data_IF_438365929819
#
_entry.id   IF_438365929819
#
_cell.length_a   1.000
_cell.length_b   1.000
_cell.length_c   1.000
_cell.angle_alpha   90.00
_cell.angle_beta   90.00
_cell.angle_gamma   90.00
#
_symmetry.space_group_name_H-M   'P 1'
#
loop_
_entity.id
_entity.type
_entity.pdbx_description
1 polymer ?
#
# COMPACT_ATOMS: atom_id res chain seq x y z
N UNK A 1 59.04 -17.32 3.73
CA UNK A 1 58.03 -17.53 4.34
C UNK A 1 57.55 -16.11 5.60
N UNK A 2 58.31 -15.36 5.52
CA UNK A 2 57.49 -14.19 6.01
C UNK A 2 56.83 -13.19 4.68
N UNK A 3 57.61 -13.27 3.43
CA UNK A 3 57.23 -12.36 2.43
C UNK A 3 56.62 -13.04 1.57
N UNK A 4 55.76 -14.40 1.78
CA UNK A 4 54.70 -14.74 1.14
C UNK A 4 53.75 -14.93 2.24
N UNK A 5 54.10 -14.96 3.63
CA UNK A 5 52.88 -14.42 4.09
C UNK A 5 52.21 -13.56 3.89
N UNK A 6 52.99 -11.80 3.56
CA UNK A 6 52.46 -10.87 3.72
C UNK A 6 51.98 -10.55 2.27
N UNK A 7 52.15 -11.43 0.78
CA UNK A 7 51.56 -11.25 0.13
C UNK A 7 49.99 -12.08 -0.15
N UNK A 8 49.83 -12.73 0.99
CA UNK A 8 48.95 -13.41 1.00
C UNK A 8 47.32 -12.71 1.84
N UNK A 9 48.59 -11.96 3.03
CA UNK A 9 47.17 -11.40 3.49
C UNK A 9 47.14 -9.95 2.44
N UNK A 10 48.07 -9.23 1.90
CA UNK A 10 47.59 -8.13 0.64
C UNK A 10 46.73 -8.88 -0.04
N UNK A 11 46.63 -9.67 -0.20
CA UNK A 11 45.64 -10.45 -1.60
C UNK A 11 44.13 -10.74 -0.72
N UNK A 12 43.89 -11.11 0.26
CA UNK A 12 43.06 -11.14 1.13
C UNK A 12 42.25 -9.93 1.36
N UNK A 13 43.06 -8.60 1.71
CA UNK A 13 42.70 -7.17 2.00
C UNK A 13 42.14 -7.00 0.84
N UNK A 14 42.88 -7.10 -0.08
CA UNK A 14 42.16 -6.53 -1.52
C UNK A 14 40.64 -7.61 -1.68
N UNK A 15 40.66 -9.03 -1.71
CA UNK A 15 39.17 -9.79 -1.74
C UNK A 15 38.34 -9.08 -0.66
N UNK A 16 38.40 -9.16 0.07
CA UNK A 16 38.04 -8.06 1.13
C UNK A 16 37.48 -6.76 0.57
N UNK A 17 37.85 -6.31 0.25
CA UNK A 17 37.68 -4.50 -0.70
C UNK A 17 36.51 -4.72 -1.59
N UNK A 18 37.15 -5.84 -2.39
CA UNK A 18 35.89 -6.45 -3.66
C UNK A 18 34.85 -6.68 -2.84
N UNK A 19 34.58 -7.97 -2.02
CA UNK A 19 33.45 -8.16 -1.40
C UNK A 19 32.72 -6.98 -0.95
N UNK A 20 33.49 -6.41 0.20
CA UNK A 20 32.88 -5.06 0.73
C UNK A 20 32.47 -4.43 -0.45
N UNK A 21 33.05 -3.73 -1.25
CA UNK A 21 32.23 -2.83 -2.33
C UNK A 21 31.03 -3.63 -3.13
N UNK A 22 31.06 -4.76 -3.39
CA UNK A 22 29.98 -5.72 -3.88
C UNK A 22 28.85 -5.81 -3.03
N UNK A 23 28.90 -6.12 -1.53
CA UNK A 23 28.16 -6.04 -0.96
C UNK A 23 27.28 -4.48 -0.82
N UNK A 24 28.09 -3.19 -0.87
CA UNK A 24 27.40 -2.23 -0.90
C UNK A 24 26.66 -1.77 -2.25
N UNK A 25 27.25 -2.27 -3.56
CA UNK A 25 26.11 -2.21 -4.49
C UNK A 25 25.04 -3.15 -4.63
N UNK A 26 25.34 -4.51 -4.10
CA UNK A 26 23.73 -5.15 -3.85
C UNK A 26 22.64 -4.28 -2.78
N UNK A 27 23.24 -3.93 -1.80
CA UNK A 27 22.41 -3.39 -1.17
C UNK A 27 21.69 -2.09 -1.42
N UNK A 28 22.46 -1.70 -2.27
CA UNK A 28 21.79 0.09 -3.15
C UNK A 28 21.06 -0.98 -3.84
N UNK A 29 20.99 -2.21 -4.64
CA UNK A 29 19.99 -2.41 -5.88
C UNK A 29 18.92 -2.99 -4.67
N UNK A 30 19.13 -3.64 -3.47
CA UNK A 30 18.04 -4.33 -3.09
C UNK A 30 17.15 -2.90 -2.28
N UNK A 31 17.60 -1.91 -2.03
CA UNK A 31 16.96 -0.94 -1.52
C UNK A 31 15.74 -0.33 -2.49
N UNK A 32 16.69 -0.14 -3.76
CA UNK A 32 15.95 0.25 -5.10
C UNK A 32 14.45 -0.63 -5.50
N UNK A 33 14.90 -1.86 -5.56
CA UNK A 33 13.84 -2.68 -5.80
C UNK A 33 12.67 -2.84 -4.07
N UNK A 34 12.98 -2.83 -3.17
CA UNK A 34 11.90 -2.89 -2.57
C UNK A 34 10.98 -1.54 -2.61
N UNK A 35 12.11 -0.22 -2.47
CA UNK A 35 10.49 1.31 -2.84
C UNK A 35 10.36 0.95 -3.92
N UNK A 36 10.86 0.71 -5.24
CA UNK A 36 10.24 0.32 -6.69
C UNK A 36 8.70 -0.81 -6.25
N UNK A 37 9.21 -1.78 -5.50
CA UNK A 37 7.78 -2.96 -5.61
C UNK A 37 6.88 -2.23 -4.92
N UNK A 38 6.38 -1.25 -4.18
CA UNK A 38 5.58 -0.68 -3.48
C UNK A 38 5.22 0.88 -4.06
N UNK A 39 5.98 1.41 -4.62
CA UNK A 39 5.38 2.50 -5.37
C UNK A 39 5.83 2.40 -7.26
N UNK A 40 5.88 1.22 -7.66
CA UNK A 40 5.62 1.05 -9.34
C UNK A 40 4.34 1.53 -9.47
N UNK A 41 4.23 2.23 -10.52
CA UNK A 41 3.14 3.00 -11.51
C UNK A 41 2.37 3.84 -10.44
N UNK A 42 3.21 4.33 -9.21
CA UNK A 42 2.88 5.83 -8.89
C UNK A 42 4.11 7.33 -8.98
N UNK A 43 5.41 6.27 -8.98
CA UNK A 43 6.10 7.40 -9.06
C UNK A 43 7.35 6.80 -10.44
N UNK A 44 7.63 7.91 -11.35
CA UNK A 44 8.31 6.78 -12.18
C UNK A 44 9.71 6.58 -12.20
N UNK A 45 10.24 5.28 -12.54
CA UNK A 45 11.39 4.59 -11.76
C UNK A 45 12.45 5.93 -12.05
N UNK A 46 12.74 6.61 -13.03
CA UNK A 46 13.63 7.75 -12.93
C UNK A 46 14.10 8.28 -11.99
N UNK A 47 12.58 8.90 -10.84
CA UNK A 47 12.72 9.61 -9.83
C UNK A 47 12.86 8.50 -8.78
N UNK A 48 12.09 7.54 -8.95
CA UNK A 48 12.90 6.79 -7.73
C UNK A 48 13.90 6.13 -7.43
N UNK A 49 14.72 5.96 -8.41
CA UNK A 49 16.41 6.26 -8.92
C UNK A 49 16.67 7.35 -7.90
N UNK A 50 16.54 8.24 -8.07
CA UNK A 50 17.20 9.35 -7.26
C UNK A 50 16.47 9.08 -5.92
N UNK A 51 15.57 8.64 -5.55
CA UNK A 51 15.40 8.89 -4.10
C UNK A 51 15.91 7.39 -3.66
N UNK A 52 16.09 6.60 -3.97
CA UNK A 52 16.89 5.45 -3.57
C UNK A 52 18.63 5.47 -3.22
N UNK A 53 18.95 6.56 -3.41
CA UNK A 53 20.30 7.61 -3.16
C UNK A 53 20.09 8.38 -2.09
N UNK A 54 19.63 8.92 -1.62
CA UNK A 54 19.11 9.55 -0.16
C UNK A 54 19.03 8.88 1.00
N UNK A 55 19.50 9.13 1.89
CA UNK A 55 19.34 8.29 3.61
C UNK A 55 17.89 8.30 3.44
N UNK A 56 17.36 7.49 4.61
CA UNK A 56 16.27 6.53 4.32
C UNK A 56 15.15 7.67 5.00
N UNK A 57 15.10 8.57 5.82
CA UNK A 57 14.74 9.56 6.35
C UNK A 57 14.51 10.55 5.92
N UNK A 58 15.49 11.38 4.72
CA UNK A 58 14.72 12.02 3.49
C UNK A 58 14.23 11.34 2.73
N UNK A 59 14.51 10.32 2.30
CA UNK A 59 13.89 9.28 1.06
C UNK A 59 12.45 9.20 1.56
N UNK A 60 11.69 9.12 2.50
CA UNK A 60 10.48 8.67 2.97
C UNK A 60 9.76 10.25 2.87
N UNK A 61 10.46 11.40 3.65
CA UNK A 61 10.21 12.39 3.96
C UNK A 61 9.68 12.83 1.92
N UNK A 62 10.85 12.66 0.85
CA UNK A 62 10.64 13.27 -0.26
C UNK A 62 9.61 12.46 -1.41
N UNK A 63 9.58 11.30 -0.98
CA UNK A 63 8.37 10.66 -1.60
C UNK A 63 6.82 10.81 -1.02
N UNK A 64 6.87 11.48 0.58
CA UNK A 64 5.44 12.11 0.94
C UNK A 64 5.58 13.35 -0.19
N UNK A 65 6.34 14.36 -0.19
CA UNK A 65 6.29 15.43 -0.80
C UNK A 65 5.88 15.06 -2.66
N UNK A 66 6.39 14.34 -2.65
CA UNK A 66 6.04 13.73 -4.43
C UNK A 66 5.01 13.50 -4.99
N UNK A 67 3.78 12.91 -3.38
CA UNK A 67 3.07 11.99 -3.83
C UNK A 67 1.76 13.44 -3.14
N UNK A 68 1.87 13.94 -2.57
CA UNK A 68 0.96 15.11 -2.06
C UNK A 68 1.49 16.27 -3.48
N UNK A 69 1.99 16.25 -4.01
CA UNK A 69 2.56 17.18 -5.27
C UNK A 69 1.76 16.43 -6.46
N UNK A 70 1.59 15.75 -6.85
CA UNK A 70 0.85 14.40 -7.59
C UNK A 70 -0.56 14.78 -7.10
N UNK A 71 -1.04 14.91 -5.97
CA UNK A 71 -2.38 14.45 -5.63
C UNK A 71 -2.90 16.15 -5.76
N UNK A 72 -2.10 17.14 -5.53
CA UNK A 72 -2.41 18.24 -5.43
C UNK A 72 -2.71 18.41 -7.26
N UNK A 73 -2.14 18.18 -8.12
CA UNK A 73 -2.41 18.26 -9.42
C UNK A 73 -3.39 17.68 -10.14
N UNK A 74 -4.40 16.77 -9.91
CA UNK A 74 -5.50 15.82 -10.04
C UNK A 74 -6.43 16.80 -9.27
N UNK A 75 -6.63 17.50 -8.16
CA UNK A 75 -7.54 18.47 -7.95
C UNK A 75 -7.73 19.95 -8.21
N UNK A 76 -6.74 20.29 -9.14
CA UNK A 76 -6.61 21.82 -9.66
C UNK A 76 -7.60 21.53 -10.66
N UNK A 77 -7.76 20.72 -11.41
CA UNK A 77 -8.76 20.83 -13.21
C UNK A 77 -10.38 21.33 -12.62
N UNK A 78 -10.92 20.68 -11.64
CA UNK A 78 -11.96 20.52 -11.33
C UNK A 78 -12.79 21.55 -10.62
N UNK A 79 -12.69 22.99 -11.42
CA UNK A 79 -13.46 24.53 -10.27
C UNK A 79 -13.09 25.22 -11.44
N UNK A 80 -13.79 25.40 -12.58
CA UNK A 80 -14.57 26.53 -13.29
C UNK A 80 -15.68 26.46 -14.23
N UNK A 81 -16.82 26.86 -13.73
CA UNK A 81 -18.00 27.79 -14.01
C UNK A 81 -18.67 26.94 -14.94
N UNK A 82 -20.27 26.64 -14.92
CA UNK A 82 -21.86 27.25 -15.40
C UNK A 82 -21.76 27.27 -17.00
N UNK A 83 -22.94 27.10 -16.77
CA UNK A 83 -24.00 26.81 -18.36
C UNK A 83 -23.47 26.17 -19.65
N UNK A 84 -24.76 25.57 -20.09
CA UNK A 84 -25.37 25.29 -21.04
C UNK A 84 -24.91 25.28 -22.55
N UNK A 85 -25.21 25.05 -24.07
CA UNK A 85 -25.64 23.61 -24.25
C UNK A 85 -25.11 23.04 -25.80
N UNK A 86 -24.86 22.00 -25.30
CA UNK A 86 -24.53 21.21 -27.42
C UNK A 86 -23.23 21.92 -28.11
N UNK A 87 -22.45 21.08 -28.15
CA UNK A 87 -21.99 20.91 -29.52
C UNK A 87 -21.32 19.40 -29.55
N UNK A 88 -21.54 18.61 -30.90
CA UNK A 88 -21.34 17.40 -30.75
C UNK A 88 -19.55 17.10 -31.38
N UNK A 89 -18.81 16.29 -31.09
CA UNK A 89 -17.40 15.86 -31.66
C UNK A 89 -17.10 14.69 -31.82
N UNK A 90 -17.39 13.78 -32.47
CA UNK A 90 -16.71 12.65 -32.70
C UNK A 90 -15.52 12.57 -32.56
N UNK A 91 -14.95 11.33 -31.33
CA UNK A 91 -13.96 10.63 -31.21
C UNK A 91 -14.25 9.15 -30.85
N UNK A 92 -13.80 8.37 -31.34
CA UNK A 92 -14.25 6.99 -31.30
C UNK A 92 -14.53 6.50 -29.63
N UNK A 93 -15.23 5.73 -29.34
CA UNK A 93 -15.57 4.42 -27.94
C UNK A 93 -14.16 4.05 -28.05
N UNK A 94 -12.65 4.36 -26.55
CA UNK A 94 -12.51 3.35 -26.21
C UNK A 94 -13.69 3.10 -24.87
N UNK A 95 -13.68 1.47 -24.97
CA UNK A 95 -14.48 0.94 -24.04
C UNK A 95 -14.16 1.47 -22.29
N UNK A 96 -15.57 2.52 -22.08
CA UNK A 96 -15.69 2.75 -20.85
C UNK A 96 -15.72 1.77 -19.96
N UNK A 97 -14.98 0.87 -19.35
CA UNK A 97 -14.90 0.21 -17.81
C UNK A 97 -15.93 0.86 -16.88
N UNK A 98 -17.08 0.84 -17.44
CA UNK A 98 -17.62 1.19 -16.21
C UNK A 98 -17.66 0.18 -15.49
N UNK A 99 -16.83 0.95 -14.08
CA UNK A 99 -16.72 0.04 -12.84
C UNK A 99 -17.99 0.44 -12.21
N UNK A 100 -18.96 -0.49 -12.89
CA UNK A 100 -20.45 -0.50 -12.16
C UNK A 100 -20.20 -0.96 -10.46
N UNK A 101 -20.23 -0.33 -8.95
CA UNK A 101 -20.45 -0.77 -8.00
C UNK A 101 -20.97 -2.14 -7.70
N UNK A 102 -21.09 -2.86 -8.13
CA UNK A 102 -21.26 -4.51 -8.12
C UNK A 102 -20.69 -5.39 -6.98
N UNK A 103 -21.61 -3.84 -5.67
CA UNK A 103 -21.82 -4.73 -4.56
C UNK A 103 -22.96 -5.71 -4.59
N UNK A 104 -23.07 -6.85 -5.01
CA UNK A 104 -23.60 -7.90 -4.88
C UNK A 104 -23.80 -7.88 -3.19
N UNK A 105 -24.70 -7.52 -2.67
CA UNK A 105 -25.41 -7.46 -1.36
C UNK A 105 -25.49 -8.52 -1.21
N UNK A 106 -25.28 -9.77 -0.74
CA UNK A 106 -25.51 -10.61 0.08
C UNK A 106 -26.43 -10.27 1.33
N UNK A 107 -27.44 -10.47 1.58
CA UNK A 107 -27.81 -9.45 3.17
C UNK A 107 -27.40 -10.12 3.57
N UNK A 108 -26.05 -9.33 4.69
CA UNK A 108 -25.55 -9.75 5.60
C UNK A 108 -24.24 -9.43 5.52
N UNK A 109 -23.49 -9.47 4.42
CA UNK A 109 -22.27 -9.76 3.80
C UNK A 109 -21.76 -8.35 3.04
N UNK A 110 -21.04 -7.74 3.29
CA UNK A 110 -19.98 -6.86 2.77
C UNK A 110 -18.63 -7.22 1.96
N UNK A 111 -18.09 -6.90 0.86
CA UNK A 111 -16.85 -7.05 0.17
C UNK A 111 -16.02 -5.42 0.14
N UNK A 112 -15.20 -6.04 1.27
CA UNK A 112 -14.30 -4.68 1.87
C UNK A 112 -12.84 -4.99 0.93
N UNK A 113 -12.01 -3.93 0.39
CA UNK A 113 -10.81 -3.59 0.01
C UNK A 113 -9.81 -3.71 1.08
N UNK A 114 -8.99 -4.90 1.26
CA UNK A 114 -7.73 -4.79 2.38
C UNK A 114 -6.97 -3.07 1.87
N UNK A 115 -6.68 -2.85 3.03
CA UNK A 115 -6.11 -0.83 2.71
C UNK A 115 -4.98 -1.42 3.83
N UNK A 116 -4.19 -0.25 3.65
CA UNK A 116 -3.00 0.00 4.59
C UNK A 116 -3.25 1.67 5.11
N UNK A 117 -2.88 1.84 6.36
CA UNK A 117 -3.02 3.51 6.91
C UNK A 117 -1.95 3.24 7.84
N UNK A 118 -1.15 4.06 8.01
CA UNK A 118 -0.39 4.57 8.92
C UNK A 118 -0.30 4.94 10.40
N UNK A 119 -1.48 5.39 10.06
CA UNK A 119 -2.12 5.96 11.96
C UNK A 119 -2.43 4.19 12.89
N UNK A 120 -3.24 3.18 11.51
CA UNK A 120 -3.44 2.43 11.97
C UNK A 120 -2.31 1.37 12.91
N UNK A 121 -1.28 1.43 11.26
CA UNK A 121 -0.27 0.48 11.54
C UNK A 121 0.41 0.81 12.76
N UNK A 122 0.57 1.92 13.22
CA UNK A 122 1.40 2.48 14.65
C UNK A 122 1.05 1.89 15.41
N UNK A 123 -0.57 1.86 15.87
CA UNK A 123 -1.47 2.19 16.93
C UNK A 123 -1.87 0.54 17.09
N UNK A 124 -1.87 -0.06 16.32
CA UNK A 124 -3.18 -1.32 16.38
C UNK A 124 -2.29 -2.87 15.56
N UNK A 125 -1.25 -2.18 14.73
CA UNK A 125 -0.78 -3.52 13.96
C UNK A 125 0.22 -4.02 14.85
N UNK A 126 -0.37 -5.12 15.82
CA UNK A 126 0.51 -5.95 16.71
C UNK A 126 -0.15 -7.05 16.56
N UNK A 127 0.74 -8.34 17.01
CA UNK A 127 0.43 -9.83 17.06
C UNK A 127 -0.67 -9.64 18.36
N UNK A 128 -1.80 -9.89 18.02
CA UNK A 128 -2.97 -10.15 18.52
C UNK A 128 -4.16 -9.10 19.40
N UNK A 129 -3.43 -8.31 18.15
CA UNK A 129 -4.77 -6.91 18.18
C UNK A 129 -6.18 -7.57 17.71
N UNK A 130 -6.67 -7.09 18.14
CA UNK A 130 -8.25 -7.75 17.83
C UNK A 130 -9.38 -6.33 17.06
N UNK A 131 -8.59 -5.45 16.51
CA UNK A 131 -8.96 -4.16 15.89
C UNK A 131 -9.22 -4.53 14.31
N UNK A 132 -9.71 -3.96 13.76
CA UNK A 132 -10.07 -3.75 12.61
C UNK A 132 -10.73 -1.93 12.13
N UNK A 133 -10.20 -1.47 11.08
CA UNK A 133 -10.67 -0.16 10.74
C UNK A 133 -11.62 -0.80 9.49
N UNK A 134 -12.94 -0.07 9.21
CA UNK A 134 -14.05 -0.56 7.94
C UNK A 134 -14.36 0.93 7.64
N UNK A 135 -14.48 1.10 6.29
CA UNK A 135 -15.11 2.36 5.96
C UNK A 135 -16.65 1.95 6.34
N UNK A 136 -16.96 3.09 5.84
CA UNK A 136 -18.52 3.82 7.03
C UNK A 136 -19.32 3.19 6.02
N UNK A 137 -19.36 3.25 4.60
CA UNK A 137 -20.05 2.16 4.01
C UNK A 137 -20.31 1.40 4.17
N UNK A 138 -19.19 0.20 4.14
CA UNK A 138 -19.33 -1.03 4.21
C UNK A 138 -20.01 -1.18 5.84
N UNK A 139 -19.54 -0.61 6.94
CA UNK A 139 -20.27 -0.52 8.03
C UNK A 139 -21.82 -0.29 8.06
N UNK A 140 -22.39 0.78 7.52
CA UNK A 140 -24.13 0.80 6.97
C UNK A 140 -24.71 -0.31 6.37
N UNK A 141 -23.52 -0.83 5.25
CA UNK A 141 -24.38 -2.04 4.49
C UNK A 141 -24.50 -3.23 5.41
N UNK A 142 -23.81 -3.47 6.86
CA UNK A 142 -23.60 -4.45 7.34
C UNK A 142 -24.19 -4.08 8.99
N UNK A 143 -24.50 -3.17 8.80
CA UNK A 143 -25.89 -2.94 9.66
C UNK A 143 -24.77 -2.62 11.57
N UNK A 144 -23.43 -2.48 11.48
CA UNK A 144 -22.64 -2.67 12.61
C UNK A 144 -21.86 -0.65 12.86
N UNK A 145 -21.68 -0.47 14.00
CA UNK A 145 -21.64 0.84 14.87
C UNK A 145 -20.00 0.46 15.00
N UNK A 146 -19.37 1.77 15.59
CA UNK A 146 -18.01 1.65 16.10
C UNK A 146 -18.55 0.23 17.33
N UNK A 147 -17.05 -0.25 17.91
CA UNK A 147 -16.81 -1.31 18.43
C UNK A 147 -17.75 -2.24 18.57
N UNK A 148 -18.25 -2.35 17.55
CA UNK A 148 -19.03 -3.88 17.52
C UNK A 148 -18.01 -4.69 16.81
N UNK A 149 -18.66 -6.12 16.67
CA UNK A 149 -17.46 -7.28 16.50
C UNK A 149 -17.92 -7.45 14.66
N UNK A 150 -17.50 -7.53 13.96
CA UNK A 150 -17.63 -8.86 12.80
C UNK A 150 -15.96 -9.78 12.50
N UNK A 151 -16.84 -10.52 11.40
CA UNK A 151 -16.26 -11.57 11.21
C UNK A 151 -16.01 -11.48 9.80
N UNK A 152 -14.04 -11.11 9.66
CA UNK A 152 -13.42 -11.15 8.58
C UNK A 152 -13.14 -12.02 7.61
N UNK A 153 -13.14 -12.72 6.51
CA UNK A 153 -12.99 -14.29 6.11
C UNK A 153 -12.63 -13.94 4.64
N UNK A 154 -11.37 -14.93 4.27
CA UNK A 154 -11.04 -15.03 2.55
C UNK A 154 -10.73 -16.67 2.94
N UNK A 155 -9.75 -16.62 3.14
CA UNK A 155 -9.67 -18.77 3.18
C UNK A 155 -9.61 -19.08 5.05
N UNK A 156 -9.44 -18.00 5.43
CA UNK A 156 -10.03 -18.24 7.19
C UNK A 156 -10.83 -17.15 7.79
N UNK A 157 -11.64 -17.24 8.62
CA UNK A 157 -12.60 -16.10 10.03
C UNK A 157 -11.56 -15.83 10.73
N UNK A 158 -11.78 -14.38 11.28
CA UNK A 158 -10.90 -13.89 12.12
C UNK A 158 -12.50 -12.89 12.48
N UNK A 159 -12.85 -12.50 14.33
CA UNK A 159 -13.35 -11.92 14.40
C UNK A 159 -12.86 -10.74 15.46
N UNK A 160 -13.10 -9.35 14.68
CA UNK A 160 -12.57 -7.82 15.24
C UNK A 160 -13.59 -7.33 15.48
N UNK A 161 -13.33 -6.35 16.24
CA UNK A 161 -13.72 -5.22 16.82
C UNK A 161 -13.65 -4.03 16.00
N UNK A 162 -14.55 -3.30 15.62
CA UNK A 162 -14.76 -2.05 14.75
C UNK A 162 -14.58 -0.60 14.64
N UNK A 163 -13.76 0.02 13.96
CA UNK A 163 -13.30 1.47 14.24
C UNK A 163 -13.82 1.79 12.93
N UNK A 164 -14.64 3.25 12.91
CA UNK A 164 -14.51 3.62 11.63
C UNK A 164 -13.30 4.46 10.37
N UNK A 165 -13.36 4.35 9.41
CA UNK A 165 -12.49 4.12 8.57
C UNK A 165 -13.12 5.12 7.24
N UNK A 166 -12.26 6.29 7.19
CA UNK A 166 -12.73 7.64 6.56
C UNK A 166 -13.09 7.56 5.21
N UNK A 167 -12.52 6.47 4.88
CA UNK A 167 -12.37 5.75 3.22
C UNK A 167 -13.32 4.51 2.89
N UNK A 168 -14.50 5.26 1.99
CA UNK A 168 -15.34 3.95 1.63
C UNK A 168 -14.63 2.82 0.93
N UNK A 169 -15.20 1.24 1.13
CA UNK A 169 -15.24 -0.10 0.65
C UNK A 169 -13.82 -0.45 0.83
N UNK A 170 -12.85 0.32 1.89
CA UNK A 170 -12.03 -0.58 2.56
C UNK A 170 -11.84 -0.97 3.64
N UNK A 171 -11.21 -1.93 4.23
CA UNK A 171 -10.98 -2.45 5.95
C UNK A 171 -9.54 -2.10 5.87
N UNK A 172 -9.39 -2.01 7.18
CA UNK A 172 -7.49 -2.13 7.54
C UNK A 172 -7.58 -3.29 8.53
N UNK A 173 -6.77 -4.18 8.46
CA UNK A 173 -6.59 -5.21 9.52
C UNK A 173 -5.24 -5.41 10.28
N UNK A 174 -4.85 -5.45 11.00
CA UNK A 174 -3.66 -6.30 11.81
C UNK A 174 -2.88 -7.56 10.42
N UNK A 175 -1.46 -6.85 10.45
CA UNK A 175 -0.10 -8.10 9.73
C UNK A 175 -0.95 -9.39 9.94
N UNK A 176 -1.02 -10.01 11.59
CA UNK A 176 -1.06 -11.46 11.50
C UNK A 176 -2.51 -11.83 11.17
N UNK A 177 -3.64 -10.88 10.72
CA UNK A 177 -4.82 -11.05 10.60
C UNK A 177 -4.95 -11.35 8.94
N UNK A 178 -3.82 -10.63 8.61
CA UNK A 178 -3.71 -10.67 7.03
C UNK A 178 -3.10 -12.26 6.60
N UNK A 179 -2.28 -12.47 7.17
CA UNK A 179 -1.46 -13.98 7.24
C UNK A 179 -2.30 -14.75 7.30
N UNK A 180 -3.05 -15.00 7.94
CA UNK A 180 -3.46 -16.02 9.12
C UNK A 180 -4.95 -16.53 7.68
N UNK A 181 -5.39 -15.33 7.26
CA UNK A 181 -6.78 -15.32 6.67
C UNK A 181 -6.87 -15.44 4.81
N UNK A 182 -5.51 -15.54 4.72
CA UNK A 182 -4.29 -15.09 3.56
C UNK A 182 -4.85 -14.11 2.62
N UNK A 183 -5.02 -13.23 2.79
CA UNK A 183 -4.73 -11.89 1.83
C UNK A 183 -4.02 -11.29 2.22
N UNK A 184 -3.80 -10.27 0.59
CA UNK A 184 -2.49 -9.59 0.66
C UNK A 184 -3.67 -7.98 0.55
N UNK A 185 -2.59 -7.05 0.53
CA UNK A 185 -2.92 -5.49 0.35
C UNK A 185 -3.67 -5.41 -0.96
N UNK A 186 -4.75 -4.55 -1.30
CA UNK A 186 -5.30 -4.62 -2.18
C UNK A 186 -6.60 -5.79 -2.84
N UNK A 187 -6.37 -7.39 -2.19
CA UNK A 187 -7.69 -7.84 -2.13
C UNK A 187 -8.64 -7.93 -1.33
N UNK A 188 -9.70 -8.61 -1.76
CA UNK A 188 -11.20 -8.14 -1.23
C UNK A 188 -11.31 -9.30 0.18
N UNK A 189 -11.74 -9.16 1.13
CA UNK A 189 -12.31 -9.82 1.73
C UNK A 189 -13.57 -9.55 1.89
N UNK A 190 -14.50 -10.68 2.81
CA UNK A 190 -16.02 -10.57 3.31
C UNK A 190 -16.30 -10.43 4.38
N UNK A 191 -17.06 -9.40 4.96
CA UNK A 191 -17.24 -9.22 6.21
C UNK A 191 -18.50 -8.81 6.71
N UNK A 192 -18.72 -9.53 7.14
CA UNK A 192 -20.05 -10.21 8.13
C UNK A 192 -20.21 -9.86 9.69
N UNK A 193 -21.75 -8.96 9.93
CA UNK A 193 -21.60 -8.82 11.42
C UNK A 193 -21.69 -10.83 12.33
N UNK A 194 -21.02 -10.56 13.20
CA UNK A 194 -20.43 -11.64 14.33
C UNK A 194 -22.12 -11.77 14.82
#
# INVERSE_FOLDING_TARGET
MESELRKLIEEKDKKIEELQARIRELEKKLKFYEIREVYQGIIPDEILQKLAELPPEVMVIEIGKYLKQASFKTERVVETRESSPRVEVKEKPVEEIKVEPSVKVREGVAKARVGVDLAFTQRYDFHGSDVAMLGEDVMNSIKVSEGDYVVVQKDSAVNLRVLPYSKPGFIIIPSWVREKIGAKINDFVEVAKK
#
